data_IF_453003216398
#
_entry.id   IF_453003216398
#
_cell.length_a   1.000
_cell.length_b   1.000
_cell.length_c   1.000
_cell.angle_alpha   90.00
_cell.angle_beta   90.00
_cell.angle_gamma   90.00
#
_symmetry.space_group_name_H-M   'P 1'
#
loop_
_entity.id
_entity.type
_entity.pdbx_description
1 polymer ?
#
# COMPACT_ATOMS: atom_id res chain seq x y z
N UNK A 1 0.48 4.15 -31.09
CA UNK A 1 -0.07 3.29 -29.71
C UNK A 1 0.08 2.05 -29.85
N UNK A 2 0.85 1.24 -28.91
CA UNK A 2 1.11 -0.57 -28.80
C UNK A 2 0.27 -1.10 -27.52
N UNK A 3 -0.08 -2.04 -28.17
CA UNK A 3 -0.84 -3.34 -27.06
C UNK A 3 -0.01 -4.20 -26.85
N UNK A 4 0.34 -4.66 -25.86
CA UNK A 4 1.51 -5.36 -25.50
C UNK A 4 0.89 -6.60 -24.74
N UNK A 5 1.29 -7.80 -24.96
CA UNK A 5 1.22 -8.85 -23.65
C UNK A 5 2.53 -9.59 -23.73
N UNK A 6 2.94 -10.00 -22.59
CA UNK A 6 4.62 -10.58 -22.50
C UNK A 6 4.40 -11.47 -21.43
N UNK A 7 4.75 -12.60 -21.36
CA UNK A 7 4.57 -13.80 -20.52
C UNK A 7 6.02 -14.08 -20.55
N UNK A 8 6.24 -14.03 -18.72
CA UNK A 8 7.93 -14.72 -18.06
C UNK A 8 7.72 -15.79 -17.72
N UNK A 9 8.30 -16.88 -18.25
CA UNK A 9 7.89 -18.66 -17.63
C UNK A 9 9.30 -18.58 -17.08
N UNK A 10 9.87 -19.71 -16.52
CA UNK A 10 11.06 -20.27 -15.55
C UNK A 10 11.69 -19.16 -14.72
N UNK A 11 10.81 -18.30 -13.84
CA UNK A 11 11.45 -17.38 -13.07
C UNK A 11 11.56 -18.02 -11.77
N UNK A 12 13.38 -18.19 -11.34
CA UNK A 12 14.26 -18.17 -10.05
C UNK A 12 13.51 -17.85 -8.94
N UNK A 13 13.20 -18.64 -8.33
CA UNK A 13 12.48 -18.44 -6.89
C UNK A 13 12.73 -20.00 -6.22
N UNK A 14 12.77 -19.84 -4.71
CA UNK A 14 12.83 -20.76 -3.53
C UNK A 14 11.58 -21.92 -3.66
N UNK A 15 11.76 -23.28 -4.09
CA UNK A 15 10.79 -23.99 -3.77
C UNK A 15 9.90 -24.41 -2.34
N UNK A 16 8.75 -24.30 -2.14
CA UNK A 16 8.07 -23.98 -0.87
C UNK A 16 7.46 -24.98 -0.87
N UNK A 17 7.08 -25.84 -1.80
CA UNK A 17 6.49 -26.71 -1.95
C UNK A 17 6.97 -28.38 -1.89
N UNK A 18 7.92 -28.20 -0.86
CA UNK A 18 8.47 -29.39 -0.76
C UNK A 18 8.62 -30.04 0.32
N UNK A 19 7.95 -31.33 0.39
CA UNK A 19 7.82 -32.33 1.93
C UNK A 19 9.05 -32.43 2.46
N UNK A 20 8.61 -32.38 3.83
CA UNK A 20 10.21 -32.45 4.80
C UNK A 20 10.70 -33.34 4.91
N UNK A 21 10.21 -34.83 4.32
CA UNK A 21 10.62 -36.18 4.58
C UNK A 21 11.62 -36.23 3.45
N UNK A 22 12.02 -35.14 2.61
CA UNK A 22 12.88 -35.01 1.09
C UNK A 22 14.38 -34.77 2.13
N UNK A 23 14.61 -34.66 3.49
CA UNK A 23 15.52 -34.62 4.28
C UNK A 23 16.27 -33.05 3.99
N UNK A 24 16.04 -32.03 3.39
CA UNK A 24 16.68 -30.92 2.52
C UNK A 24 16.92 -30.24 3.78
N UNK A 25 17.70 -29.36 4.49
CA UNK A 25 18.16 -28.61 5.64
C UNK A 25 17.25 -27.01 4.81
N UNK A 26 17.71 -27.11 3.71
CA UNK A 26 17.49 -25.74 3.05
C UNK A 26 16.63 -25.66 1.72
N UNK A 27 15.72 -25.40 1.33
CA UNK A 27 14.83 -25.16 0.05
C UNK A 27 15.40 -25.09 -1.11
N UNK A 28 15.64 -25.87 -2.38
CA UNK A 28 16.71 -25.18 -3.17
C UNK A 28 16.08 -24.05 -4.00
N UNK A 29 16.60 -23.48 -4.79
CA UNK A 29 16.02 -22.98 -5.92
C UNK A 29 16.29 -23.43 -7.43
N UNK A 30 14.60 -22.87 -7.95
CA UNK A 30 14.30 -23.58 -9.46
C UNK A 30 13.62 -22.56 -9.91
N UNK A 31 13.41 -22.85 -11.52
CA UNK A 31 13.26 -22.49 -12.43
C UNK A 31 11.59 -22.24 -12.64
N UNK A 32 10.63 -22.35 -11.73
CA UNK A 32 8.94 -22.21 -11.76
C UNK A 32 8.61 -21.38 -11.89
N UNK A 33 8.76 -19.96 -11.67
CA UNK A 33 7.51 -18.71 -11.14
C UNK A 33 6.72 -18.59 -12.69
N UNK A 34 5.93 -17.93 -12.94
CA UNK A 34 5.53 -17.45 -14.28
C UNK A 34 4.64 -16.46 -14.06
N UNK A 35 4.88 -15.22 -14.41
CA UNK A 35 4.64 -14.24 -14.37
C UNK A 35 3.58 -13.50 -16.21
N UNK A 36 2.77 -12.79 -15.77
CA UNK A 36 2.59 -12.30 -17.06
C UNK A 36 2.30 -10.70 -17.08
N UNK A 37 2.88 -9.63 -18.09
CA UNK A 37 2.82 -8.53 -18.30
C UNK A 37 1.55 -8.30 -19.18
N UNK A 38 0.67 -7.33 -19.33
CA UNK A 38 0.14 -6.59 -19.99
C UNK A 38 -0.16 -5.01 -20.43
N UNK A 39 -0.75 -4.63 -21.40
CA UNK A 39 -1.03 -3.29 -21.31
C UNK A 39 -0.95 -2.50 -22.38
N UNK A 40 -1.27 -1.24 -22.39
CA UNK A 40 -1.30 -0.47 -23.38
C UNK A 40 -0.11 1.29 -23.04
N UNK A 41 0.59 1.41 -23.91
CA UNK A 41 1.30 2.52 -24.29
C UNK A 41 1.14 3.27 -25.59
N UNK A 42 1.26 4.74 -25.43
CA UNK A 42 0.99 5.33 -26.59
C UNK A 42 2.00 6.42 -26.28
N UNK A 43 2.21 7.47 -27.42
CA UNK A 43 2.42 9.19 -27.45
C UNK A 43 1.77 9.65 -28.42
N UNK A 44 1.52 10.59 -28.50
CA UNK A 44 0.68 12.31 -29.33
C UNK A 44 2.04 13.04 -28.93
N UNK A 45 2.59 13.59 -30.80
CA UNK A 45 3.02 14.79 -30.83
C UNK A 45 2.23 15.41 -31.73
N UNK A 46 2.43 16.80 -31.42
CA UNK A 46 0.92 17.55 -32.64
C UNK A 46 1.99 18.90 -32.22
N UNK A 47 2.72 19.20 -33.53
CA UNK A 47 2.90 20.97 -34.21
C UNK A 47 2.29 21.32 -34.73
N UNK A 48 1.95 22.46 -34.73
CA UNK A 48 1.00 23.03 -35.52
C UNK A 48 1.57 24.69 -35.77
N UNK A 49 1.96 25.15 -36.42
CA UNK A 49 2.17 26.44 -36.81
C UNK A 49 1.11 27.08 -37.02
N UNK A 50 0.77 28.53 -36.69
CA UNK A 50 -0.54 28.39 -37.02
C UNK A 50 -0.53 29.95 -38.18
N UNK A 51 1.07 30.91 -38.09
CA UNK A 51 1.25 31.77 -38.98
C UNK A 51 2.86 31.97 -38.40
N UNK A 52 3.25 32.60 -39.32
CA UNK A 52 4.90 33.06 -38.79
C UNK A 52 5.31 33.13 -37.33
N UNK A 53 4.43 34.06 -37.04
CA UNK A 53 4.80 34.32 -35.58
C UNK A 53 4.49 33.58 -34.39
N UNK A 54 3.45 32.77 -34.57
CA UNK A 54 2.54 31.82 -33.51
C UNK A 54 2.82 30.50 -34.30
N UNK A 55 2.92 29.63 -33.11
CA UNK A 55 2.63 27.93 -33.31
C UNK A 55 3.09 27.48 -31.97
N UNK A 56 1.99 26.25 -31.97
CA UNK A 56 2.07 25.60 -30.34
C UNK A 56 2.00 24.03 -31.23
N UNK A 57 3.01 23.18 -29.78
CA UNK A 57 2.98 22.05 -29.54
C UNK A 57 2.64 21.69 -28.59
N UNK A 58 1.81 20.75 -28.70
CA UNK A 58 1.23 19.21 -28.03
C UNK A 58 2.20 17.85 -27.51
N UNK A 59 2.23 17.47 -26.78
CA UNK A 59 3.27 15.92 -26.24
C UNK A 59 2.81 15.75 -25.44
N UNK A 60 1.93 14.62 -25.38
CA UNK A 60 1.54 13.68 -24.35
C UNK A 60 2.01 11.80 -24.88
N UNK A 61 2.32 11.53 -23.68
CA UNK A 61 2.57 9.99 -23.28
C UNK A 61 1.47 9.69 -22.57
N UNK A 62 1.42 8.41 -22.46
CA UNK A 62 0.27 7.57 -21.30
C UNK A 62 1.14 5.89 -21.78
N UNK A 63 1.29 5.17 -20.25
CA UNK A 63 1.79 3.81 -20.29
C UNK A 63 0.39 3.67 -19.10
N UNK A 64 -0.07 2.25 -19.25
CA UNK A 64 -0.80 1.64 -18.48
C UNK A 64 -0.15 -0.01 -18.68
N UNK A 65 0.09 -0.42 -17.77
CA UNK A 65 1.08 -1.80 -17.64
C UNK A 65 0.28 -2.19 -16.09
N UNK A 66 -0.41 -3.69 -16.29
CA UNK A 66 -0.63 -4.42 -15.31
C UNK A 66 0.03 -5.54 -15.20
N UNK A 67 1.31 -5.65 -14.67
CA UNK A 67 2.15 -7.23 -14.07
C UNK A 67 0.88 -8.57 -12.90
N UNK A 68 0.81 -9.19 -13.66
CA UNK A 68 0.25 -10.80 -12.35
C UNK A 68 1.03 -11.55 -12.57
N UNK A 69 1.00 -12.53 -11.44
CA UNK A 69 1.39 -13.46 -10.85
C UNK A 69 0.51 -14.21 -11.44
N UNK A 70 1.11 -15.20 -12.52
CA UNK A 70 0.17 -16.41 -13.34
C UNK A 70 0.28 -17.99 -12.41
N UNK A 71 1.34 -18.07 -11.76
CA UNK A 71 1.76 -19.60 -10.74
C UNK A 71 3.06 -19.02 -9.91
N UNK A 72 3.65 -19.47 -8.80
CA UNK A 72 4.58 -18.69 -7.63
C UNK A 72 4.15 -20.24 -6.81
N UNK A 73 5.37 -20.54 -7.01
CA UNK A 73 5.82 -21.95 -5.79
C UNK A 73 5.14 -21.14 -4.46
N UNK A 74 4.42 -21.63 -3.60
CA UNK A 74 4.42 -21.23 -2.45
C UNK A 74 3.52 -22.39 -1.64
N UNK A 75 3.84 -22.34 -0.11
CA UNK A 75 2.84 -23.36 0.85
C UNK A 75 1.70 -23.28 0.78
N UNK A 76 0.68 -24.76 0.78
CA UNK A 76 -0.14 -24.44 0.96
C UNK A 76 -1.01 -23.74 1.67
N UNK A 77 -2.17 -22.66 0.78
CA UNK A 77 -2.85 -21.40 1.54
C UNK A 77 -3.83 -22.29 2.45
N UNK A 78 -4.40 -21.48 2.73
CA UNK A 78 -5.46 -21.96 4.23
C UNK A 78 -6.87 -21.28 3.74
N UNK A 79 -6.52 -19.80 3.18
CA UNK A 79 -7.61 -19.21 2.15
C UNK A 79 -7.26 -18.29 1.17
N UNK A 80 -8.18 -18.67 0.30
CA UNK A 80 -8.33 -18.72 -1.30
C UNK A 80 -7.07 -16.75 -1.57
N UNK A 81 -7.53 -16.06 -0.57
CA UNK A 81 -7.23 -14.99 -0.28
C UNK A 81 -5.28 -14.41 0.25
N UNK A 82 -5.11 -15.88 0.56
CA UNK A 82 -3.74 -15.78 0.67
C UNK A 82 -3.35 -16.02 -0.31
N UNK A 83 -3.33 -16.66 -1.22
CA UNK A 83 -2.54 -17.39 -2.49
C UNK A 83 -1.53 -16.06 -3.26
N UNK A 84 -0.17 -16.31 -3.42
CA UNK A 84 0.40 -15.21 -4.31
C UNK A 84 0.31 -15.70 -5.86
N UNK A 85 -0.45 -16.42 -6.28
CA UNK A 85 -0.74 -17.15 -7.91
C UNK A 85 -2.26 -16.32 -8.16
N UNK A 86 -2.45 -16.08 -9.50
CA UNK A 86 -3.21 -15.05 -9.74
C UNK A 86 -3.78 -13.80 -9.61
N UNK A 87 -2.82 -13.11 -8.58
CA UNK A 87 -2.87 -11.47 -8.10
C UNK A 87 -1.84 -10.76 -9.27
N UNK A 88 -2.20 -9.49 -8.72
CA UNK A 88 -0.99 -8.97 -9.37
C UNK A 88 0.11 -8.59 -8.71
N UNK A 89 1.06 -8.43 -9.51
CA UNK A 89 2.26 -8.69 -8.84
C UNK A 89 2.27 -6.88 -8.02
N UNK A 90 3.02 -7.52 -6.60
CA UNK A 90 3.59 -6.22 -5.38
C UNK A 90 2.24 -5.94 -5.06
N UNK A 91 1.45 -6.76 -5.30
CA UNK A 91 0.31 -5.91 -4.12
C UNK A 91 0.54 -6.05 -2.73
N UNK A 92 -0.38 -5.03 -2.24
CA UNK A 92 0.22 -4.29 -0.98
C UNK A 92 -0.79 -5.40 -0.11
N UNK A 93 -0.47 -6.14 0.66
CA UNK A 93 -0.93 -6.88 1.95
C UNK A 93 -1.08 -6.22 2.77
N UNK A 94 -2.48 -6.97 3.97
CA UNK A 94 -2.22 -5.98 5.30
C UNK A 94 -3.41 -6.47 5.90
N UNK A 95 -4.17 -6.11 7.23
CA UNK A 95 -5.33 -5.62 7.73
C UNK A 95 -6.08 -5.02 6.91
N UNK A 96 -7.74 -4.99 7.03
CA UNK A 96 -8.60 -3.97 7.54
C UNK A 96 -8.70 -3.54 8.51
N UNK A 97 -8.67 -2.39 8.04
CA UNK A 97 -9.08 -1.35 9.32
C UNK A 97 -10.23 -1.24 9.51
N UNK A 98 -10.38 -0.84 10.51
CA UNK A 98 -12.65 -0.13 10.88
C UNK A 98 -12.20 1.22 11.48
N UNK A 99 -11.05 1.30 12.05
CA UNK A 99 -11.40 2.54 13.00
C UNK A 99 -10.39 2.50 14.27
N UNK A 100 -10.67 3.46 15.35
CA UNK A 100 -10.25 3.75 16.39
C UNK A 100 -11.13 2.60 17.43
N UNK A 101 -10.65 1.69 18.37
CA UNK A 101 -11.53 1.69 19.52
C UNK A 101 -12.11 3.23 20.24
N UNK A 102 -13.24 2.92 20.73
CA UNK A 102 -13.83 4.03 21.40
C UNK A 102 -13.40 3.60 23.07
N UNK A 103 -13.61 2.70 23.27
CA UNK A 103 -14.35 2.21 24.77
C UNK A 103 -13.87 0.65 24.90
N UNK A 104 -13.82 0.32 26.61
CA UNK A 104 -13.76 -1.24 26.78
C UNK A 104 -14.80 -2.06 26.22
N UNK A 105 -15.76 -1.61 26.01
CA UNK A 105 -17.47 -2.44 25.93
C UNK A 105 -17.27 -2.71 24.45
N UNK A 106 -16.27 -1.78 23.61
CA UNK A 106 -16.30 -1.73 22.45
C UNK A 106 -14.87 -3.33 22.12
N UNK A 107 -14.16 -3.09 22.56
CA UNK A 107 -12.83 -4.38 22.64
C UNK A 107 -13.91 -5.30 22.70
N UNK A 108 -14.19 -5.63 24.54
CA UNK A 108 -14.69 -6.52 24.63
C UNK A 108 -15.92 -7.44 24.11
N UNK A 109 -16.62 -6.93 22.99
CA UNK A 109 -17.53 -7.03 22.33
C UNK A 109 -16.73 -7.42 20.67
N UNK A 110 -15.50 -7.19 20.60
CA UNK A 110 -15.00 -7.27 19.08
C UNK A 110 -14.30 -8.54 19.34
N UNK A 111 -13.66 -8.87 17.87
CA UNK A 111 -13.13 -10.54 17.65
C UNK A 111 -11.55 -9.68 18.25
N UNK A 112 -11.05 -10.60 19.20
CA UNK A 112 -9.69 -10.38 19.77
C UNK A 112 -8.37 -10.39 19.12
N UNK A 113 -7.94 -9.38 19.41
CA UNK A 113 -6.80 -8.56 18.28
C UNK A 113 -5.63 -9.26 18.98
N UNK A 114 -4.35 -10.20 18.04
CA UNK A 114 -3.56 -11.60 19.02
C UNK A 114 -2.19 -10.62 19.05
N UNK A 115 -1.91 -9.79 18.11
CA UNK A 115 -1.11 -8.71 17.94
C UNK A 115 -0.43 -7.83 19.37
N UNK A 116 -0.66 -8.18 20.56
CA UNK A 116 -0.70 -7.47 21.86
C UNK A 116 -2.29 -7.35 22.53
N UNK A 117 -1.94 -6.38 23.39
CA UNK A 117 -2.89 -6.03 24.45
C UNK A 117 -3.54 -4.70 23.83
N UNK A 118 -4.74 -4.64 23.57
CA UNK A 118 -5.25 -3.41 22.91
C UNK A 118 -6.00 -2.48 24.03
N UNK A 119 -6.36 -1.22 23.60
CA UNK A 119 -7.10 -0.26 24.79
C UNK A 119 -7.60 0.34 23.82
N UNK A 120 -8.54 1.02 24.25
CA UNK A 120 -9.10 2.48 23.83
C UNK A 120 -7.79 3.36 23.05
N UNK A 121 -8.53 3.66 21.70
CA UNK A 121 -7.41 4.75 20.68
C UNK A 121 -6.67 3.72 20.23
N UNK A 122 -6.70 2.02 19.80
CA UNK A 122 -5.83 1.40 19.22
C UNK A 122 -6.91 0.81 18.17
N UNK A 123 -6.12 0.56 16.96
CA UNK A 123 -6.82 0.72 15.96
C UNK A 123 -7.40 -1.12 15.89
N UNK A 124 -8.58 -1.13 15.36
CA UNK A 124 -9.74 -2.45 15.43
C UNK A 124 -9.20 -2.66 13.77
N UNK A 125 -9.03 -4.12 13.78
CA UNK A 125 -9.46 -4.41 12.72
C UNK A 125 -10.62 -5.37 12.24
N UNK A 126 -10.41 -5.38 11.09
CA UNK A 126 -12.08 -6.94 10.94
C UNK A 126 -10.90 -8.38 10.52
N UNK A 127 -11.77 -8.98 11.19
CA UNK A 127 -12.15 -10.36 11.13
C UNK A 127 -12.86 -10.99 9.99
N UNK A 128 -11.87 -11.37 8.99
CA UNK A 128 -12.03 -11.51 7.76
C UNK A 128 -12.47 -13.24 7.68
N UNK A 129 -11.77 -14.08 8.22
CA UNK A 129 -12.53 -15.32 8.30
C UNK A 129 -13.70 -15.31 8.90
N UNK A 130 -13.74 -14.85 9.92
CA UNK A 130 -14.66 -15.14 10.56
C UNK A 130 -14.84 -15.87 12.14
N UNK A 131 -13.38 -16.46 11.93
CA UNK A 131 -12.86 -17.42 13.60
C UNK A 131 -12.68 -17.01 14.71
N UNK A 132 -13.63 -15.27 14.84
CA UNK A 132 -13.34 -14.44 16.17
C UNK A 132 -11.90 -13.96 16.92
N UNK A 133 -10.93 -14.23 15.86
CA UNK A 133 -9.82 -13.65 16.19
C UNK A 133 -9.34 -12.66 14.99
N UNK A 134 -8.02 -11.94 15.24
CA UNK A 134 -7.55 -11.28 14.41
C UNK A 134 -5.89 -11.86 14.61
N UNK A 135 -5.49 -12.45 13.47
CA UNK A 135 -4.06 -12.78 13.16
C UNK A 135 -3.86 -12.86 11.79
N UNK A 136 -2.63 -13.45 12.02
CA UNK A 136 -2.53 -13.48 10.51
C UNK A 136 -2.82 -14.05 9.21
N UNK A 137 -3.47 -14.61 9.72
CA UNK A 137 -4.94 -15.50 8.63
C UNK A 137 -5.57 -14.40 8.20
N UNK A 138 -5.98 -13.38 9.02
CA UNK A 138 -7.12 -11.89 8.42
C UNK A 138 -5.87 -10.91 7.07
N UNK A 139 -5.01 -11.17 7.12
CA UNK A 139 -4.16 -10.61 6.34
C UNK A 139 -4.41 -10.82 4.88
N UNK A 140 -5.40 -10.14 3.44
CA UNK A 140 -5.38 -9.74 2.50
C UNK A 140 -4.62 -8.88 1.64
N UNK A 141 -4.84 -8.86 0.68
CA UNK A 141 -4.47 -7.93 -0.55
C UNK A 141 -5.52 -6.74 -0.74
N UNK A 142 -5.06 -5.35 -0.21
CA UNK A 142 -5.48 -3.73 0.40
C UNK A 142 -5.09 -3.12 -0.58
N UNK A 143 -3.98 -3.31 -1.42
CA UNK A 143 -3.73 -2.14 -2.31
C UNK A 143 -3.06 -2.36 -3.13
N UNK A 144 -2.82 -1.96 -4.48
CA UNK A 144 -1.98 -1.53 -5.46
C UNK A 144 -0.76 -2.02 -5.00
N UNK A 145 0.39 -1.99 -6.14
CA UNK A 145 1.83 -1.79 -6.10
C UNK A 145 2.35 -0.75 -5.58
N UNK A 146 3.12 -0.30 -5.30
CA UNK A 146 3.95 0.95 -5.23
C UNK A 146 4.68 1.13 -6.45
N UNK A 147 4.53 0.23 -7.27
CA UNK A 147 4.75 0.47 -8.93
C UNK A 147 3.44 0.93 -9.54
N UNK A 148 3.22 2.30 -9.94
CA UNK A 148 2.53 2.58 -10.84
C UNK A 148 2.14 1.87 -12.04
N UNK A 149 0.95 1.40 -12.23
CA UNK A 149 -0.12 0.94 -13.41
C UNK A 149 -0.16 1.92 -14.39
N UNK A 150 -0.03 3.04 -14.09
CA UNK A 150 -0.22 4.23 -15.04
C UNK A 150 0.53 4.90 -14.77
N UNK A 151 1.06 5.28 -15.90
CA UNK A 151 1.78 6.93 -15.85
C UNK A 151 1.61 7.36 -17.24
N UNK A 152 1.43 8.94 -16.98
CA UNK A 152 1.47 10.29 -17.72
C UNK A 152 2.49 11.01 -17.69
N UNK A 153 2.48 11.56 -19.01
CA UNK A 153 2.80 12.72 -19.26
C UNK A 153 2.04 13.85 -20.25
N UNK A 154 1.97 15.16 -20.09
CA UNK A 154 1.00 16.19 -20.69
C UNK A 154 1.86 17.17 -20.81
N UNK A 155 2.94 17.83 -22.16
CA UNK A 155 3.20 18.93 -22.54
C UNK A 155 2.81 19.58 -23.49
N UNK A 156 2.46 21.25 -22.63
CA UNK A 156 2.02 22.32 -23.89
C UNK A 156 3.14 23.34 -23.66
N UNK A 157 3.40 23.71 -24.87
CA UNK A 157 4.27 24.54 -25.56
C UNK A 157 3.66 25.73 -26.44
N UNK A 158 3.56 27.26 -26.47
CA UNK A 158 3.06 28.00 -27.03
C UNK A 158 4.03 29.31 -27.50
N UNK A 159 4.82 29.38 -29.06
CA UNK A 159 5.75 29.95 -29.28
C UNK A 159 4.60 31.05 -29.64
N UNK A 160 5.36 32.41 -29.39
CA UNK A 160 4.75 33.93 -30.22
C UNK A 160 6.26 34.77 -30.61
N UNK A 161 6.32 34.56 -31.50
CA UNK A 161 7.55 35.71 -32.18
C UNK A 161 8.84 34.93 -31.32
N UNK A 162 9.32 36.17 -30.11
CA UNK A 162 10.74 35.43 -29.71
C UNK A 162 10.69 34.94 -28.10
N UNK A 163 9.22 35.12 -27.96
CA UNK A 163 8.49 34.30 -26.66
C UNK A 163 8.32 32.77 -26.72
N UNK A 164 8.54 31.93 -25.56
CA UNK A 164 8.38 30.30 -25.70
C UNK A 164 7.71 30.67 -24.56
N UNK A 165 6.41 29.69 -24.56
CA UNK A 165 5.59 29.58 -23.03
C UNK A 165 5.69 28.29 -22.55
N UNK A 166 5.98 27.29 -21.49
CA UNK A 166 5.81 25.92 -21.73
C UNK A 166 5.39 25.55 -20.32
N UNK A 167 4.46 24.31 -20.52
CA UNK A 167 3.96 23.67 -19.32
C UNK A 167 4.27 22.36 -19.15
N UNK A 168 4.77 21.26 -18.66
CA UNK A 168 4.77 20.14 -18.70
C UNK A 168 4.27 19.43 -17.03
N UNK A 169 3.10 18.39 -17.44
CA UNK A 169 2.39 18.15 -16.40
C UNK A 169 3.14 16.54 -16.40
N UNK A 170 3.00 16.01 -15.01
CA UNK A 170 3.61 14.35 -15.15
C UNK A 170 2.65 13.88 -14.21
N UNK A 171 2.19 12.11 -13.73
CA UNK A 171 1.40 11.62 -13.12
C UNK A 171 1.85 10.09 -13.21
N UNK A 172 1.44 9.94 -12.00
CA UNK A 172 1.47 8.19 -11.76
C UNK A 172 0.15 7.85 -11.22
N UNK A 173 -0.86 6.98 -11.71
CA UNK A 173 -2.33 6.46 -10.79
C UNK A 173 -2.05 5.21 -10.48
N UNK A 174 -3.17 4.46 -9.66
CA UNK A 174 -3.11 2.91 -9.66
C UNK A 174 -1.88 2.57 -8.87
N UNK A 175 -1.56 3.61 -7.72
CA UNK A 175 -0.29 3.33 -7.09
C UNK A 175 -0.70 3.51 -5.58
N UNK A 176 -0.22 2.61 -4.25
CA UNK A 176 -0.46 2.76 -3.62
C UNK A 176 0.99 2.77 -2.78
N UNK A 177 1.08 3.62 -1.41
CA UNK A 177 2.07 3.10 -0.52
C UNK A 177 1.56 3.34 1.50
N UNK A 178 2.23 2.01 1.54
CA UNK A 178 2.22 2.47 3.24
C UNK A 178 3.03 3.40 4.16
N UNK A 179 2.01 4.05 5.06
CA UNK A 179 2.95 4.59 6.00
C UNK A 179 3.82 3.51 7.04
N UNK A 180 5.12 3.70 7.10
CA UNK A 180 5.58 2.62 8.29
C UNK A 180 7.21 3.08 8.45
N UNK A 181 7.51 2.09 9.59
CA UNK A 181 8.86 2.41 9.18
C UNK A 181 9.02 3.28 10.79
N UNK A 182 10.55 3.30 11.01
CA UNK A 182 10.77 4.02 12.45
C UNK A 182 10.71 5.36 12.35
N UNK A 183 11.00 5.55 11.08
CA UNK A 183 10.61 7.07 10.28
C UNK A 183 9.24 7.56 10.79
N UNK A 184 8.22 6.91 11.11
CA UNK A 184 6.86 7.13 11.23
C UNK A 184 5.46 6.81 12.18
N UNK A 185 6.33 5.72 12.18
CA UNK A 185 5.54 4.69 13.87
C UNK A 185 6.01 5.42 15.03
N UNK A 186 5.14 6.07 15.46
CA UNK A 186 5.37 6.57 16.99
C UNK A 186 6.17 5.82 17.69
N UNK A 187 7.28 5.91 18.11
CA UNK A 187 8.28 4.87 19.05
C UNK A 187 8.40 3.46 19.10
N UNK A 188 8.49 3.81 17.41
CA UNK A 188 9.18 2.51 16.81
C UNK A 188 10.56 1.99 16.91
N UNK A 189 11.31 2.80 17.43
CA UNK A 189 12.73 2.09 18.32
C UNK A 189 12.26 1.92 19.37
N UNK A 190 11.29 1.46 19.89
CA UNK A 190 11.09 1.10 21.63
C UNK A 190 11.60 2.57 21.94
N UNK A 191 11.55 2.25 23.95
CA UNK A 191 11.51 3.51 24.25
C UNK A 191 12.56 4.67 24.06
N UNK A 192 13.14 4.31 22.52
CA UNK A 192 14.70 5.59 22.51
C UNK A 192 13.69 6.15 20.90
N UNK A 193 12.27 5.77 20.66
CA UNK A 193 12.15 6.42 19.12
C UNK A 193 11.29 7.75 19.44
N UNK A 194 11.48 8.53 18.10
CA UNK A 194 10.93 9.94 18.22
C UNK A 194 9.12 9.87 17.52
N UNK A 195 8.82 10.79 17.18
CA UNK A 195 7.60 11.06 17.18
C UNK A 195 7.38 12.02 16.21
N UNK A 196 6.79 12.30 15.33
CA UNK A 196 6.18 13.37 14.65
C UNK A 196 5.62 14.67 14.83
N UNK A 197 6.07 15.65 14.50
CA UNK A 197 5.49 16.76 14.92
C UNK A 197 3.71 16.66 15.02
N UNK A 198 3.81 16.37 13.66
CA UNK A 198 1.87 16.77 13.58
C UNK A 198 1.42 14.99 14.55
N UNK A 199 1.76 14.55 15.06
CA UNK A 199 1.54 12.84 15.99
C UNK A 199 1.35 13.77 17.40
N UNK A 200 2.20 14.65 17.95
CA UNK A 200 2.28 15.18 19.02
C UNK A 200 1.48 16.12 19.31
N UNK A 201 0.36 16.80 18.16
CA UNK A 201 -0.95 17.60 18.27
C UNK A 201 -2.07 16.47 19.23
N UNK A 202 -2.56 16.59 20.43
CA UNK A 202 -3.81 15.95 20.95
C UNK A 202 -4.62 15.45 20.16
N UNK A 203 -4.64 16.87 19.15
CA UNK A 203 -6.39 16.94 18.40
C UNK A 203 -6.03 15.94 16.83
N UNK A 204 -4.83 15.76 16.42
CA UNK A 204 -4.43 14.61 15.69
C UNK A 204 -4.33 13.32 15.65
N UNK A 205 -4.39 12.52 16.94
CA UNK A 205 -4.22 11.53 17.53
C UNK A 205 -5.43 11.29 18.46
N UNK A 206 -6.10 10.00 18.68
CA UNK A 206 -6.51 9.74 19.57
C UNK A 206 -5.68 9.74 21.01
N UNK A 207 -6.54 11.02 21.48
CA UNK A 207 -5.93 10.99 22.81
C UNK A 207 -6.85 11.14 24.01
N UNK A 208 -7.18 10.66 25.42
CA UNK A 208 -7.93 10.19 26.16
C UNK A 208 -8.66 11.42 27.14
N UNK A 209 -9.45 11.85 27.36
CA UNK A 209 -9.90 13.09 27.87
C UNK A 209 -9.17 13.36 28.82
N UNK A 210 -9.05 12.45 29.96
CA UNK A 210 -7.99 12.60 31.20
C UNK A 210 -7.13 13.94 31.22
N UNK A 211 -6.38 13.33 30.08
CA UNK A 211 -4.97 13.90 29.58
C UNK A 211 -5.06 15.53 28.59
N UNK A 212 -5.69 15.17 28.02
CA UNK A 212 -6.26 16.43 26.86
C UNK A 212 -6.80 17.72 27.21
N UNK A 213 -7.46 16.83 28.68
CA UNK A 213 -8.84 17.85 29.44
C UNK A 213 -9.98 18.36 28.01
N UNK A 214 -9.81 17.36 27.00
CA UNK A 214 -11.10 17.59 26.01
C UNK A 214 -11.11 16.51 25.52
N UNK A 215 -12.30 16.10 26.11
CA UNK A 215 -13.40 14.94 25.56
C UNK A 215 -13.81 14.66 23.59
N UNK A 216 -13.11 16.05 22.83
CA UNK A 216 -13.46 15.62 21.40
C UNK A 216 -12.12 15.24 21.20
N UNK A 217 -11.17 14.88 21.64
CA UNK A 217 -10.30 14.43 21.34
C UNK A 217 -9.81 12.63 21.36
N UNK A 218 -10.71 12.10 22.08
CA UNK A 218 -11.36 10.58 21.97
C UNK A 218 -11.88 10.43 20.67
N UNK A 219 -11.65 10.93 19.57
CA UNK A 219 -12.45 10.80 18.19
C UNK A 219 -11.59 9.75 17.50
N UNK A 220 -12.94 8.67 17.08
CA UNK A 220 -12.59 7.52 16.77
C UNK A 220 -11.74 7.47 15.39
N UNK A 221 -12.12 8.69 14.49
CA UNK A 221 -11.98 9.09 13.69
C UNK A 221 -10.07 9.81 13.32
N UNK A 222 -9.67 9.75 14.74
CA UNK A 222 -8.49 10.46 14.55
C UNK A 222 -7.31 10.02 13.86
N UNK A 223 -7.29 10.54 12.65
CA UNK A 223 -5.48 10.14 12.19
C UNK A 223 -4.42 9.47 12.04
N UNK A 224 -4.43 9.54 13.84
CA UNK A 224 -3.18 8.62 14.46
C UNK A 224 -3.82 8.03 15.76
N UNK A 225 -3.74 6.72 15.94
CA UNK A 225 -3.99 6.10 17.14
C UNK A 225 -3.66 6.53 18.21
N UNK A 226 -3.98 6.31 19.57
CA UNK A 226 -2.97 6.50 20.50
C UNK A 226 -2.23 6.28 20.29
N UNK A 227 -0.94 6.88 21.12
CA UNK A 227 0.54 7.38 21.37
C UNK A 227 0.41 5.79 22.97
N UNK A 228 1.59 5.10 22.44
CA UNK A 228 2.34 4.21 23.65
C UNK A 228 3.69 4.35 23.86
N UNK A 229 3.97 3.88 25.06
CA UNK A 229 5.42 4.21 25.58
C UNK A 229 6.05 2.34 24.98
N UNK A 230 7.14 2.71 24.12
CA UNK A 230 7.39 1.58 23.54
C UNK A 230 6.48 1.20 22.49
N UNK A 231 7.14 0.15 21.42
CA UNK A 231 6.22 -0.13 20.44
C UNK A 231 5.08 -0.93 20.75
N UNK A 232 4.23 -0.16 19.69
CA UNK A 232 2.39 -0.95 19.39
C UNK A 232 2.28 -2.08 18.59
N UNK A 233 2.84 -2.88 18.88
CA UNK A 233 2.59 -4.27 17.91
C UNK A 233 1.28 -4.13 17.29
N UNK A 234 0.08 -3.92 17.66
CA UNK A 234 -1.18 -3.90 16.81
C UNK A 234 -1.14 -2.63 16.20
N UNK A 235 -0.69 -1.34 16.59
CA UNK A 235 -0.82 -0.49 15.62
C UNK A 235 0.06 -0.13 14.63
N UNK A 236 1.38 -1.10 14.97
CA UNK A 236 2.36 -1.05 13.77
C UNK A 236 1.99 -1.99 12.61
N UNK A 237 0.94 -2.89 12.17
CA UNK A 237 0.80 -3.62 11.15
C UNK A 237 0.47 -2.67 10.04
N UNK A 238 1.20 -3.47 9.01
CA UNK A 238 0.45 -2.96 7.60
C UNK A 238 -0.98 -3.03 7.62
N UNK A 239 -1.81 -2.11 7.39
CA UNK A 239 -3.11 -2.18 7.12
C UNK A 239 -3.78 -1.06 6.47
N UNK A 240 -4.84 -1.12 5.97
CA UNK A 240 -5.42 0.18 5.67
C UNK A 240 -5.72 1.61 5.92
N UNK A 241 -5.14 1.46 7.47
CA UNK A 241 -5.06 2.36 8.25
C UNK A 241 -3.73 2.90 7.68
N UNK A 242 -2.87 2.88 7.16
CA UNK A 242 -1.76 3.50 6.94
C UNK A 242 -1.50 3.73 5.56
N UNK A 243 -2.69 3.16 4.77
CA UNK A 243 -2.54 3.23 3.16
C UNK A 243 -2.85 4.51 2.59
N UNK A 244 -1.99 5.07 1.54
CA UNK A 244 -2.15 6.32 1.28
C UNK A 244 -2.12 6.06 -0.41
N UNK A 245 -3.30 6.33 -0.84
CA UNK A 245 -2.89 6.71 -2.74
C UNK A 245 -1.86 7.78 -3.31
N UNK A 246 -1.16 7.07 -4.13
CA UNK A 246 -0.29 8.13 -5.05
C UNK A 246 -0.86 8.13 -6.42
#
# INVERSE_FOLDING_TARGET
>A
VDIFRDTRDNIFQERKMMPSEVGVVTNPYTNVGRMRSSGIDGNIYLNQKINEDNSFTVRANMTYAVSKVVHWDQDAVRYPYQSYSDVNYGVMRGLVALGLFQNQDEINRSPKQTYGEVRPGDIRYKDVNADGKIDDDDIVPIAHSNVPQIQYGFALEYRYKRWTISALFTGAAKVNFLYGGSGFYPFSGGEVGNILSIVNDPKNRWTPAWYSGDPSTENPNARFPRLTYGENKNNNRASTFWLADG
#
